data_IF_534557747688
#
_entry.id   IF_534557747688
#
_cell.length_a   1.000
_cell.length_b   1.000
_cell.length_c   1.000
_cell.angle_alpha   90.00
_cell.angle_beta   90.00
_cell.angle_gamma   90.00
#
_symmetry.space_group_name_H-M   'P 1'
#
loop_
_entity.id
_entity.type
_entity.pdbx_description
1 polymer ?
#
# COMPACT_ATOMS: atom_id res chain seq x y z
N UNK A 1 -10.35 21.45 -4.76
CA UNK A 1 -8.32 20.34 -4.71
C UNK A 1 -8.27 19.89 -6.03
N UNK A 2 -6.87 19.77 -6.62
CA UNK A 2 -6.18 18.92 -7.69
C UNK A 2 -5.44 18.21 -7.32
N UNK A 3 -5.90 16.82 -7.36
CA UNK A 3 -5.19 15.59 -6.25
C UNK A 3 -4.29 14.95 -7.85
N UNK A 4 -3.56 14.55 -7.51
CA UNK A 4 -2.64 13.10 -8.32
C UNK A 4 -2.37 12.40 -7.10
N UNK A 5 -3.12 11.07 -7.91
CA UNK A 5 -2.88 9.82 -7.46
C UNK A 5 -1.59 8.89 -8.60
N UNK A 6 -0.57 8.74 -8.01
CA UNK A 6 0.73 8.05 -8.64
C UNK A 6 -0.22 6.34 -8.16
N UNK A 7 -0.59 5.82 -9.48
CA UNK A 7 -0.82 4.42 -9.16
C UNK A 7 -2.00 4.04 -8.94
N UNK A 8 -2.96 4.99 -9.33
CA UNK A 8 -4.26 4.89 -9.27
C UNK A 8 -5.19 4.53 -9.99
N UNK A 9 -4.89 3.47 -10.64
CA UNK A 9 -5.70 2.34 -10.84
C UNK A 9 -5.09 0.93 -10.52
N UNK A 10 -4.12 0.72 -9.36
CA UNK A 10 -3.82 -0.33 -8.18
C UNK A 10 -4.98 -0.51 -7.39
N UNK A 11 -4.93 -1.61 -6.66
CA UNK A 11 -5.98 -1.71 -5.46
C UNK A 11 -6.42 -0.25 -4.65
N UNK A 12 -5.21 0.02 -3.86
CA UNK A 12 -5.49 0.73 -2.86
C UNK A 12 -6.25 2.47 -3.85
N UNK A 13 -4.99 2.67 -4.80
CA UNK A 13 -5.26 3.87 -5.68
C UNK A 13 -6.60 4.42 -6.44
N UNK A 14 -7.19 3.24 -6.70
CA UNK A 14 -8.72 3.39 -7.41
C UNK A 14 -9.61 4.02 -6.06
N UNK A 15 -9.08 3.09 -4.88
CA UNK A 15 -10.68 3.69 -4.31
C UNK A 15 -10.29 4.94 -3.17
N UNK A 16 -8.91 5.66 -3.25
CA UNK A 16 -8.89 6.77 -3.42
C UNK A 16 -8.85 7.58 -4.02
N UNK A 17 -9.18 7.08 -5.69
CA UNK A 17 -9.44 7.82 -6.64
C UNK A 17 -10.71 8.01 -6.54
N UNK A 18 -11.75 7.06 -6.02
CA UNK A 18 -12.98 7.64 -5.94
C UNK A 18 -13.63 7.90 -4.75
N UNK A 19 -12.88 8.22 -4.01
CA UNK A 19 -13.19 9.18 -2.66
C UNK A 19 -13.30 10.34 -2.51
N UNK A 20 -11.89 10.59 -3.73
CA UNK A 20 -12.03 11.81 -4.07
C UNK A 20 -12.73 12.46 -5.62
N UNK A 21 -12.78 11.71 -6.06
CA UNK A 21 -13.92 11.85 -7.26
C UNK A 21 -15.14 12.78 -7.71
N UNK A 22 -16.11 12.68 -6.16
CA UNK A 22 -17.30 13.60 -6.21
C UNK A 22 -16.90 15.15 -6.07
N UNK A 23 -16.00 15.04 -5.44
CA UNK A 23 -15.63 16.63 -4.88
C UNK A 23 -14.27 17.47 -5.46
N UNK A 24 -13.30 17.05 -6.30
CA UNK A 24 -12.23 17.56 -6.54
C UNK A 24 -12.04 16.72 -7.73
N UNK A 25 -11.06 17.54 -8.55
CA UNK A 25 -10.32 17.47 -9.94
C UNK A 25 -9.05 16.23 -9.53
N UNK A 26 -9.61 15.49 -9.85
CA UNK A 26 -8.94 13.48 -9.85
C UNK A 26 -7.85 13.72 -11.29
N UNK A 27 -6.88 13.28 -11.19
CA UNK A 27 -5.92 12.79 -12.38
C UNK A 27 -4.98 11.85 -11.66
N UNK A 28 -5.15 10.45 -12.21
CA UNK A 28 -3.92 9.46 -12.33
C UNK A 28 -2.75 9.31 -13.18
N UNK A 29 -1.83 8.75 -12.85
CA UNK A 29 -0.78 8.13 -13.30
C UNK A 29 -0.86 6.74 -12.64
N UNK A 30 -0.66 5.87 -14.07
CA UNK A 30 -0.32 4.61 -13.57
C UNK A 30 0.55 3.76 -14.84
N UNK A 31 1.53 3.20 -14.84
CA UNK A 31 2.10 2.11 -15.56
C UNK A 31 1.61 1.24 -16.40
N UNK A 32 0.58 0.82 -15.19
CA UNK A 32 -0.39 -0.79 -15.42
C UNK A 32 1.17 -1.97 -14.91
N UNK A 33 1.85 -1.79 -14.14
CA UNK A 33 2.46 -3.19 -13.70
C UNK A 33 1.60 -3.93 -13.10
N UNK A 34 0.62 -3.25 -12.32
CA UNK A 34 -0.01 -4.10 -11.26
C UNK A 34 -1.51 -3.73 -11.62
N UNK A 35 -2.01 -2.11 -12.07
CA UNK A 35 -2.98 -1.79 -12.05
C UNK A 35 -3.94 -2.52 -13.49
N UNK A 36 -4.87 -1.42 -13.07
CA UNK A 36 -5.97 -2.78 -14.02
C UNK A 36 -6.91 -1.47 -14.97
N UNK A 37 -7.50 -1.07 -16.02
CA UNK A 37 -8.41 -0.71 -16.32
C UNK A 37 -9.53 -0.81 -15.92
N UNK A 38 -10.23 -1.78 -15.44
CA UNK A 38 -11.55 -2.50 -14.48
C UNK A 38 -11.80 -1.44 -13.43
N UNK A 39 -10.44 -0.98 -12.70
CA UNK A 39 -10.45 -0.29 -11.79
C UNK A 39 -10.61 1.59 -11.79
N UNK A 40 -10.70 2.36 -13.37
CA UNK A 40 -11.19 3.23 -13.65
C UNK A 40 -12.40 3.51 -12.86
N UNK A 41 -12.29 4.96 -12.34
CA UNK A 41 -13.33 5.62 -11.60
C UNK A 41 -13.93 6.90 -12.90
N UNK A 42 -15.02 6.78 -13.17
CA UNK A 42 -15.39 7.53 -14.03
C UNK A 42 -15.07 8.89 -14.67
N UNK A 43 -14.84 9.76 -13.63
CA UNK A 43 -14.98 11.30 -13.22
C UNK A 43 -13.50 11.21 -12.94
N UNK A 44 -12.51 10.57 -13.21
CA UNK A 44 -10.67 10.31 -12.89
C UNK A 44 -10.08 10.35 -14.48
N UNK A 45 -9.38 11.56 -14.22
CA UNK A 45 -8.74 11.60 -16.14
C UNK A 45 -7.14 10.48 -15.41
N UNK A 46 -7.14 9.49 -16.73
CA UNK A 46 -5.97 8.42 -16.17
C UNK A 46 -5.08 8.55 -17.28
N UNK A 47 -4.09 8.94 -17.16
CA UNK A 47 -2.86 8.83 -17.61
C UNK A 47 -1.64 7.77 -17.67
N UNK A 48 -1.43 6.78 -18.75
CA UNK A 48 -0.45 6.00 -19.33
C UNK A 48 0.95 6.41 -19.00
N UNK A 49 1.61 6.63 -17.98
CA UNK A 49 3.15 7.17 -16.97
C UNK A 49 3.18 6.59 -16.70
N UNK A 50 4.73 6.10 -16.68
CA UNK A 50 5.63 5.82 -15.46
C UNK A 50 5.96 7.14 -14.20
N UNK A 51 6.10 6.84 -13.15
CA UNK A 51 6.00 8.19 -12.49
C UNK A 51 7.50 8.47 -12.60
N UNK A 52 8.90 7.90 -13.04
CA UNK A 52 9.75 8.22 -13.53
C UNK A 52 9.71 9.34 -14.96
N UNK A 53 8.61 9.73 -15.50
CA UNK A 53 8.65 10.84 -16.16
C UNK A 53 7.45 11.85 -16.00
N UNK A 54 7.12 11.68 -14.35
CA UNK A 54 6.13 13.08 -13.70
C UNK A 54 6.52 14.44 -14.28
N UNK A 55 7.74 14.78 -14.14
CA UNK A 55 8.08 15.54 -15.04
C UNK A 55 7.60 16.26 -16.32
N UNK A 56 6.98 15.58 -17.36
CA UNK A 56 6.35 15.66 -18.46
C UNK A 56 5.27 16.42 -18.24
N UNK A 57 4.44 16.50 -16.87
CA UNK A 57 3.22 16.69 -16.41
C UNK A 57 3.23 18.61 -16.33
N UNK A 58 2.75 19.13 -17.34
CA UNK A 58 2.31 20.32 -17.38
C UNK A 58 1.37 21.05 -16.51
N UNK A 59 0.17 19.91 -15.20
CA UNK A 59 -0.23 20.36 -14.36
C UNK A 59 0.05 20.78 -13.15
N UNK A 60 -0.21 21.99 -12.04
CA UNK A 60 -0.39 22.00 -10.51
C UNK A 60 -1.02 20.93 -10.14
N UNK A 61 -1.02 20.42 -8.98
CA UNK A 61 -1.67 19.51 -8.11
C UNK A 61 -1.69 20.28 -6.74
N UNK A 62 -2.44 20.36 -5.58
CA UNK A 62 -2.69 20.86 -4.19
C UNK A 62 -2.03 19.58 -3.38
N UNK A 63 -2.26 18.29 -3.72
CA UNK A 63 -2.07 16.84 -3.21
C UNK A 63 -1.34 16.16 -4.37
N UNK A 64 -0.58 15.40 -3.87
CA UNK A 64 0.54 14.19 -4.49
C UNK A 64 0.28 12.86 -3.22
N UNK A 65 -0.28 11.60 -4.37
CA UNK A 65 -0.45 10.70 -3.13
C UNK A 65 0.41 9.92 -4.35
N UNK A 66 1.78 9.03 -3.94
CA UNK A 66 2.89 8.50 -4.17
C UNK A 66 2.34 7.22 -3.77
N UNK A 67 1.87 6.48 -4.75
CA UNK A 67 1.13 4.66 -3.97
C UNK A 67 1.86 4.14 -5.67
N UNK A 68 2.47 4.52 -6.56
CA UNK A 68 2.69 3.67 -7.38
C UNK A 68 4.20 3.39 -7.53
N UNK A 69 4.52 2.16 -6.34
CA UNK A 69 5.58 1.39 -6.14
C UNK A 69 5.58 0.26 -6.31
N UNK A 70 6.19 -0.93 -6.86
CA UNK A 70 6.39 -2.03 -6.52
C UNK A 70 6.27 -2.65 -5.37
N UNK A 71 5.60 -4.00 -4.87
CA UNK A 71 4.99 -3.55 -3.57
C UNK A 71 4.85 -4.99 -2.99
N UNK A 72 5.55 -6.00 -3.75
CA UNK A 72 5.91 -7.20 -3.48
C UNK A 72 7.43 -8.27 -2.60
N UNK A 73 7.43 -8.43 -1.53
CA UNK A 73 8.10 -8.50 -0.91
C UNK A 73 9.18 -10.25 -1.43
N UNK A 74 8.38 -11.21 -1.50
CA UNK A 74 9.30 -12.65 -1.46
C UNK A 74 9.25 -12.23 -3.23
N UNK A 75 8.61 -12.23 -4.79
CA UNK A 75 8.75 -11.94 -5.48
C UNK A 75 10.15 -11.00 -5.76
N UNK A 76 10.06 -9.90 -5.39
CA UNK A 76 11.43 -8.86 -5.38
C UNK A 76 12.39 -9.62 -5.03
N UNK A 77 12.77 -10.83 -4.35
CA UNK A 77 14.37 -11.79 -4.65
C UNK A 77 14.68 -12.19 -5.69
N UNK A 78 13.98 -12.12 -6.82
CA UNK A 78 14.28 -12.53 -8.70
C UNK A 78 14.28 -11.35 -8.68
N UNK A 79 13.67 -10.00 -8.40
CA UNK A 79 13.41 -9.40 -9.33
C UNK A 79 14.37 -7.50 -9.31
N UNK A 80 15.59 -7.87 -8.57
CA UNK A 80 16.55 -7.09 -7.48
C UNK A 80 16.39 -5.68 -8.43
N UNK A 81 16.72 -5.19 -9.65
CA UNK A 81 17.35 -4.34 -10.86
C UNK A 81 15.52 -4.00 -11.01
N UNK A 82 14.92 -4.65 -11.52
CA UNK A 82 13.42 -4.06 -11.80
C UNK A 82 13.06 -3.26 -10.13
N UNK A 83 12.95 -3.97 -9.46
CA UNK A 83 12.29 -3.16 -8.02
C UNK A 83 13.06 -2.08 -7.62
N UNK A 84 14.19 -1.90 -7.28
CA UNK A 84 15.53 -0.98 -7.54
C UNK A 84 15.04 0.32 -8.18
N UNK A 85 14.89 -0.01 -9.44
CA UNK A 85 14.61 0.89 -10.91
C UNK A 85 12.84 1.59 -10.87
N UNK A 86 12.19 0.68 -10.28
CA UNK A 86 10.79 1.16 -10.42
C UNK A 86 10.31 2.03 -9.13
N UNK A 87 11.63 1.84 -7.88
CA UNK A 87 10.71 2.54 -6.64
C UNK A 87 12.06 3.59 -6.55
N UNK A 88 13.25 3.51 -6.98
CA UNK A 88 13.93 4.53 -5.99
C UNK A 88 14.32 5.69 -7.16
N UNK A 89 14.28 5.66 -8.50
CA UNK A 89 14.77 6.95 -9.00
C UNK A 89 13.43 7.78 -9.51
N UNK A 90 11.95 7.40 -10.03
CA UNK A 90 11.08 7.46 -9.82
C UNK A 90 10.49 8.42 -8.97
N UNK A 91 10.63 7.74 -7.32
CA UNK A 91 10.48 8.84 -6.34
C UNK A 91 11.18 10.25 -6.06
N UNK A 92 12.41 9.98 -6.53
CA UNK A 92 12.85 11.29 -6.60
C UNK A 92 12.66 12.38 -7.49
N UNK A 93 12.08 12.02 -8.68
CA UNK A 93 11.50 12.64 -9.74
C UNK A 93 10.16 13.55 -9.29
N UNK A 94 8.88 12.40 -8.55
CA UNK A 94 7.80 12.99 -8.01
C UNK A 94 8.09 13.78 -6.68
N UNK A 95 9.26 13.82 -6.27
CA UNK A 95 9.79 14.64 -4.94
C UNK A 95 9.87 16.15 -5.41
N UNK A 96 10.54 16.14 -6.92
CA UNK A 96 11.04 17.16 -7.39
C UNK A 96 10.09 17.88 -8.09
N UNK A 97 8.87 17.19 -8.71
CA UNK A 97 7.35 17.68 -9.21
C UNK A 97 6.90 18.04 -8.17
N UNK A 98 6.57 17.10 -7.25
CA UNK A 98 5.75 17.96 -5.90
C UNK A 98 6.68 19.76 -5.13
N UNK A 99 7.74 19.51 -5.29
CA UNK A 99 8.60 20.65 -4.93
C UNK A 99 8.34 21.69 -5.91
N UNK A 100 8.48 21.87 -7.24
CA UNK A 100 8.34 22.45 -8.39
C UNK A 100 6.54 23.27 -8.22
N UNK A 101 5.76 22.31 -7.76
CA UNK A 101 4.52 22.54 -7.86
C UNK A 101 3.23 22.90 -6.88
N UNK A 102 4.45 22.84 -5.57
CA UNK A 102 4.35 23.25 -4.05
C UNK A 102 2.98 22.37 -3.63
N UNK A 103 3.10 21.14 -4.19
CA UNK A 103 1.98 20.19 -3.66
C UNK A 103 2.66 19.61 -2.47
N UNK A 104 1.35 19.03 -1.62
CA UNK A 104 1.47 18.02 -0.11
C UNK A 104 1.97 16.87 -0.88
N UNK A 105 2.98 16.26 -0.53
CA UNK A 105 3.27 14.96 -0.79
C UNK A 105 3.02 14.03 0.24
N UNK A 106 2.12 12.91 0.00
CA UNK A 106 1.74 11.63 0.65
C UNK A 106 2.49 10.56 0.05
N UNK A 107 3.05 10.22 0.58
CA UNK A 107 4.31 8.82 0.66
C UNK A 107 3.55 7.53 1.45
N UNK A 108 3.32 6.25 0.29
CA UNK A 108 3.11 5.36 0.93
C UNK A 108 4.41 4.68 1.33
N UNK A 109 4.73 4.22 2.51
CA UNK A 109 5.66 3.47 3.17
C UNK A 109 5.39 2.00 3.07
N UNK A 110 5.94 1.09 3.80
CA UNK A 110 5.84 0.14 4.46
C UNK A 110 5.64 -0.12 5.83
N UNK A 111 5.00 -1.21 6.38
CA UNK A 111 5.72 -1.37 7.48
C UNK A 111 6.68 -2.72 7.65
N UNK A 112 7.08 -3.17 6.76
CA UNK A 112 8.03 -3.90 6.58
C UNK A 112 9.68 -2.92 7.25
N UNK A 113 9.33 -1.81 7.06
CA UNK A 113 10.37 -0.68 8.23
C UNK A 113 10.58 -1.50 9.71
N UNK A 114 9.29 -1.48 10.29
CA UNK A 114 9.19 -1.88 11.65
C UNK A 114 9.12 -3.62 11.82
N UNK A 115 9.04 -4.45 10.85
CA UNK A 115 9.45 -5.97 11.01
C UNK A 115 10.37 -5.98 11.95
N UNK A 116 10.14 -7.66 12.87
CA UNK A 116 11.56 -8.02 13.05
C UNK A 116 12.42 -6.69 13.97
N UNK A 117 11.67 -6.24 14.97
CA UNK A 117 12.52 -5.35 15.07
C UNK A 117 13.23 -4.32 14.45
N UNK A 118 12.85 -4.02 13.44
CA UNK A 118 13.34 -3.39 12.29
C UNK A 118 14.45 -3.70 11.33
N UNK A 119 15.03 -5.04 11.33
CA UNK A 119 15.87 -5.71 10.91
C UNK A 119 15.37 -6.51 9.35
N UNK A 120 13.81 -6.14 9.28
CA UNK A 120 12.99 -6.61 8.39
C UNK A 120 13.84 -5.49 6.86
N UNK A 121 13.98 -4.33 6.92
CA UNK A 121 14.22 -3.51 6.38
C UNK A 121 15.60 -3.96 4.95
N UNK A 122 16.38 -4.35 5.70
CA UNK A 122 17.27 -5.41 4.78
C UNK A 122 17.17 -6.33 4.09
N UNK A 123 15.80 -7.10 4.60
CA UNK A 123 15.53 -8.68 4.05
C UNK A 123 15.54 -9.01 2.14
N UNK A 124 15.09 -8.20 1.79
CA UNK A 124 14.89 -8.44 0.31
C UNK A 124 14.35 -6.48 0.09
N UNK A 125 14.73 -6.76 -1.65
CA UNK A 125 14.92 -5.49 -2.49
C UNK A 125 13.67 -4.41 -2.33
N UNK A 126 12.29 -4.90 -2.06
CA UNK A 126 11.35 -4.24 -1.86
C UNK A 126 11.29 -3.28 -0.38
N UNK A 127 11.64 -4.17 0.67
CA UNK A 127 11.83 -3.47 2.16
C UNK A 127 12.83 -2.95 2.02
N UNK A 128 14.35 -3.04 1.44
CA UNK A 128 15.14 -1.47 1.03
C UNK A 128 14.57 -0.66 0.69
N UNK A 129 13.90 -0.57 -0.73
CA UNK A 129 13.77 0.49 -1.68
C UNK A 129 12.63 1.41 -0.96
N UNK A 130 11.56 0.73 0.00
CA UNK A 130 10.51 1.33 0.64
C UNK A 130 10.80 1.77 2.03
N UNK A 131 11.90 1.16 2.93
CA UNK A 131 12.64 1.97 3.82
C UNK A 131 13.65 3.02 3.16
N UNK A 132 14.09 2.81 2.44
CA UNK A 132 15.07 3.96 1.46
C UNK A 132 14.43 5.08 0.87
N UNK A 133 13.53 4.96 -0.06
CA UNK A 133 12.53 6.10 -0.14
C UNK A 133 11.95 6.62 1.47
N UNK A 134 11.60 6.05 2.32
CA UNK A 134 10.77 6.86 3.43
C UNK A 134 11.86 7.70 4.12
N UNK A 135 13.18 7.11 4.24
CA UNK A 135 14.10 8.40 4.34
C UNK A 135 14.64 9.33 3.33
N UNK A 136 14.69 8.99 2.24
CA UNK A 136 14.75 10.27 1.41
C UNK A 136 13.44 11.29 1.42
N UNK A 137 12.42 10.73 0.78
CA UNK A 137 11.42 11.55 1.50
C UNK A 137 11.16 12.49 2.49
N UNK A 138 11.16 11.98 3.82
CA UNK A 138 11.56 12.41 4.77
C UNK A 138 12.44 13.81 4.35
N UNK A 139 14.04 13.50 4.56
CA UNK A 139 15.16 13.94 4.06
C UNK A 139 14.75 15.25 3.20
N UNK A 140 14.37 15.06 1.77
CA UNK A 140 14.47 16.13 1.04
C UNK A 140 13.14 16.98 1.45
N UNK A 141 11.91 16.63 1.74
CA UNK A 141 11.02 17.47 2.14
C UNK A 141 11.06 18.35 3.23
N UNK A 142 12.08 18.18 4.63
CA UNK A 142 12.62 18.65 5.37
C UNK A 142 13.40 20.17 4.76
N UNK A 143 14.31 19.20 4.13
CA UNK A 143 15.42 19.95 3.41
C UNK A 143 15.13 21.17 2.64
N UNK A 144 13.74 20.87 2.17
CA UNK A 144 13.28 21.78 1.31
C UNK A 144 12.02 22.45 1.96
N UNK A 145 11.73 22.49 2.77
CA UNK A 145 10.20 22.92 4.10
C UNK A 145 9.47 22.74 3.19
N UNK A 146 9.22 21.50 2.67
CA UNK A 146 7.75 20.73 1.95
C UNK A 146 6.61 20.14 2.74
N UNK A 147 5.99 20.83 2.70
CA UNK A 147 4.08 19.61 3.27
C UNK A 147 4.64 18.18 2.67
N UNK A 148 4.82 17.35 3.63
CA UNK A 148 4.57 16.38 3.32
C UNK A 148 3.74 14.87 4.47
N UNK A 149 3.03 13.99 4.27
CA UNK A 149 3.23 13.20 5.16
C UNK A 149 3.30 11.38 4.77
N UNK A 150 4.37 10.47 5.81
CA UNK A 150 4.89 9.50 4.97
C UNK A 150 3.81 8.21 5.83
N UNK A 151 2.96 7.59 5.43
CA UNK A 151 2.10 6.60 5.68
C UNK A 151 2.71 5.08 5.51
N UNK A 152 2.43 4.18 6.39
CA UNK A 152 2.90 3.11 6.48
C UNK A 152 1.33 1.95 6.20
N UNK A 153 1.46 0.79 5.34
CA UNK A 153 0.57 0.08 5.43
C UNK A 153 0.41 -1.22 6.22
N UNK A 154 -0.54 -2.00 6.82
CA UNK A 154 -0.49 -3.09 7.40
C UNK A 154 -1.39 -3.87 6.58
N UNK A 155 -0.84 -4.94 5.69
CA UNK A 155 -1.77 -5.77 5.26
C UNK A 155 -3.52 -5.20 5.08
N UNK A 156 -3.87 -4.46 3.81
CA UNK A 156 -4.77 -4.19 3.27
C UNK A 156 -5.39 -4.72 2.64
N UNK A 157 -6.69 -5.37 2.99
CA UNK A 157 -7.99 -5.79 2.21
C UNK A 157 -8.98 -5.64 1.59
N UNK A 158 -9.20 -6.19 0.76
CA UNK A 158 -11.04 -5.00 0.85
C UNK A 158 -11.42 -6.07 -0.94
N UNK A 159 -11.92 -4.73 -2.01
CA UNK A 159 -12.66 -4.73 -2.75
C UNK A 159 -11.03 -4.43 -3.65
N UNK A 160 -11.40 -4.83 -5.08
CA UNK A 160 -10.63 -4.63 -6.25
C UNK A 160 -8.84 -5.31 -5.69
N UNK A 161 -8.75 -6.56 -4.73
CA UNK A 161 -7.25 -7.11 -4.95
C UNK A 161 -7.65 -7.77 -5.43
N UNK A 162 -6.18 -7.61 -5.82
CA UNK A 162 -5.53 -8.94 -7.10
C UNK A 162 -5.61 -10.30 -6.01
N UNK A 163 -6.55 -11.33 -6.84
CA UNK A 163 -6.84 -12.62 -6.37
C UNK A 163 -5.83 -13.77 -6.95
N UNK A 164 -5.00 -13.78 -7.85
CA UNK A 164 -3.79 -14.38 -8.57
C UNK A 164 -2.89 -13.85 -9.18
N UNK A 165 -1.57 -14.10 -9.54
CA UNK A 165 -0.91 -13.46 -10.11
C UNK A 165 0.41 -13.29 -9.12
N UNK A 166 1.13 -12.62 -9.73
CA UNK A 166 2.33 -12.10 -8.67
C UNK A 166 1.67 -11.09 -7.94
N UNK A 167 1.05 -10.00 -7.72
CA UNK A 167 0.24 -9.24 -7.16
C UNK A 167 -0.81 -9.48 -6.57
N UNK A 168 -1.69 -11.00 -5.99
CA UNK A 168 -2.56 -11.61 -5.08
C UNK A 168 -1.94 -11.20 -3.89
N UNK A 169 -2.93 -10.41 -3.14
CA UNK A 169 -3.20 -10.40 -1.69
C UNK A 169 -3.31 -11.85 -1.21
N UNK A 170 -3.04 -11.99 0.51
CA UNK A 170 -3.59 -13.07 0.92
C UNK A 170 -4.77 -13.45 1.50
N UNK A 171 -5.48 -12.40 1.49
CA UNK A 171 -6.89 -12.81 1.39
C UNK A 171 -7.96 -13.23 0.63
N UNK A 172 -7.54 -11.97 -0.94
CA UNK A 172 -8.20 -12.56 -1.98
C UNK A 172 -7.59 -13.71 -2.60
N UNK A 173 -6.17 -14.30 -2.64
CA UNK A 173 -6.07 -15.39 -2.72
C UNK A 173 -6.77 -16.67 -2.52
N UNK A 174 -7.01 -16.57 -0.61
CA UNK A 174 -7.69 -17.26 0.18
C UNK A 174 -9.05 -17.75 -0.27
N UNK A 175 -10.06 -16.76 -0.50
CA UNK A 175 -11.23 -16.31 -1.18
C UNK A 175 -11.24 -16.89 -1.97
N UNK A 176 -10.36 -16.75 -3.41
CA UNK A 176 -10.28 -17.31 -4.65
C UNK A 176 -10.42 -18.86 -4.48
N UNK A 177 -9.04 -19.19 -4.35
CA UNK A 177 -8.80 -20.65 -3.59
C UNK A 177 -10.03 -21.47 -3.30
N UNK A 178 -10.56 -21.01 -2.34
CA UNK A 178 -11.93 -21.72 -1.58
C UNK A 178 -13.07 -21.64 -2.80
N UNK A 179 -13.42 -20.24 -3.61
CA UNK A 179 -14.25 -20.42 -4.80
C UNK A 179 -14.07 -21.26 -5.71
N UNK A 180 -12.48 -21.51 -5.94
CA UNK A 180 -12.61 -22.87 -7.01
C UNK A 180 -12.33 -24.34 -6.17
N UNK A 181 -12.79 -24.64 -4.81
CA UNK A 181 -12.76 -25.74 -4.38
C UNK A 181 -11.10 -26.39 -4.06
N UNK A 182 -10.09 -25.24 -3.77
CA UNK A 182 -9.11 -26.03 -3.91
C UNK A 182 -8.18 -25.60 -2.65
N UNK A 183 -7.22 -26.51 -1.89
CA UNK A 183 -7.29 -26.33 -0.85
C UNK A 183 -6.52 -24.80 -0.87
N UNK A 184 -6.24 -24.45 0.67
CA UNK A 184 -5.61 -22.95 0.91
C UNK A 184 -4.30 -22.97 1.01
N UNK A 185 -3.37 -22.71 0.76
CA UNK A 185 -1.65 -22.52 0.79
C UNK A 185 -1.34 -21.52 1.88
N UNK A 186 -0.76 -22.09 2.81
CA UNK A 186 -0.03 -21.67 4.18
C UNK A 186 1.32 -21.67 3.97
N UNK A 187 2.04 -20.58 4.02
CA UNK A 187 3.60 -20.71 3.88
C UNK A 187 4.19 -21.05 5.38
N UNK A 188 4.82 -21.91 5.89
CA UNK A 188 4.97 -22.58 7.01
C UNK A 188 5.76 -21.33 7.92
N UNK A 189 5.99 -21.19 9.22
CA UNK A 189 5.21 -22.41 9.75
C UNK A 189 3.80 -21.82 9.78
N UNK A 190 2.99 -21.18 9.18
CA UNK A 190 1.59 -20.14 9.63
C UNK A 190 1.51 -19.53 10.77
N UNK A 191 2.00 -19.37 11.85
CA UNK A 191 2.23 -18.70 12.44
C UNK A 191 2.61 -17.45 13.01
N UNK A 192 2.93 -17.56 11.84
CA UNK A 192 3.57 -15.46 11.76
C UNK A 192 2.57 -14.77 11.53
N UNK A 193 2.13 -13.59 12.92
CA UNK A 193 1.25 -12.96 13.09
C UNK A 193 1.18 -11.49 12.09
N UNK A 194 0.01 -10.81 11.71
CA UNK A 194 -0.20 -10.18 10.59
C UNK A 194 -1.44 -8.88 10.98
N UNK A 195 -1.58 -7.70 11.22
CA UNK A 195 -2.47 -6.90 11.23
C UNK A 195 -3.04 -6.49 9.96
N UNK A 196 -4.66 -6.71 9.86
CA UNK A 196 -5.12 -6.79 8.53
C UNK A 196 -5.79 -5.58 8.63
N UNK A 197 -5.98 -4.42 7.45
CA UNK A 197 -6.98 -3.33 7.62
C UNK A 197 -7.85 -3.10 6.21
N UNK A 198 -9.01 -3.07 6.88
CA UNK A 198 -9.68 -3.18 5.58
C UNK A 198 -9.25 -1.86 4.51
N UNK A 199 -10.14 -2.15 3.19
CA UNK A 199 -9.59 -0.92 2.33
C UNK A 199 -10.30 0.36 2.74
N UNK A 200 -11.40 0.20 3.20
CA UNK A 200 -12.18 1.62 3.73
C UNK A 200 -11.63 2.34 4.85
N UNK A 201 -11.78 1.76 5.96
CA UNK A 201 -10.63 2.17 6.86
C UNK A 201 -9.51 2.85 6.46
N UNK A 202 -8.49 2.39 5.47
CA UNK A 202 -7.04 2.45 4.84
C UNK A 202 -7.65 4.23 4.18
N UNK A 203 -8.24 3.94 3.40
CA UNK A 203 -8.81 5.45 2.82
C UNK A 203 -9.46 6.26 3.58
N UNK A 204 -10.06 5.64 4.95
CA UNK A 204 -10.75 7.22 5.90
C UNK A 204 -9.20 7.61 6.23
N UNK A 205 -8.30 7.09 7.21
CA UNK A 205 -7.22 7.11 7.17
C UNK A 205 -6.57 7.91 6.28
N UNK A 206 -6.55 7.63 5.51
CA UNK A 206 -5.75 8.31 4.09
C UNK A 206 -6.32 9.99 4.27
N UNK A 207 -7.66 9.97 3.58
CA UNK A 207 -8.18 11.74 3.77
C UNK A 207 -7.44 12.21 5.01
N UNK A 208 -8.04 11.54 6.07
CA UNK A 208 -7.74 12.59 7.51
C UNK A 208 -6.20 12.65 7.30
N UNK A 209 -4.98 11.99 7.27
CA UNK A 209 -3.79 12.54 7.06
C UNK A 209 -3.42 13.23 6.09
N UNK A 210 -4.18 13.59 4.54
CA UNK A 210 -3.81 14.35 3.16
C UNK A 210 -4.43 15.78 3.85
N UNK A 211 -5.73 15.84 4.78
CA UNK A 211 -6.20 16.98 5.22
C UNK A 211 -5.25 17.45 6.51
N UNK A 212 -4.89 16.52 7.64
CA UNK A 212 -4.46 17.45 8.63
C UNK A 212 -2.94 16.54 9.03
N UNK A 213 -2.53 15.46 8.29
CA UNK A 213 -0.94 15.22 8.68
C UNK A 213 -0.06 16.00 8.67
N UNK A 214 1.17 15.80 9.04
CA UNK A 214 2.40 16.54 8.53
C UNK A 214 3.73 15.45 9.47
N UNK A 215 4.62 15.14 8.44
CA UNK A 215 5.40 14.43 9.12
C UNK A 215 5.83 12.50 8.76
N UNK A 216 6.58 12.36 9.11
CA UNK A 216 6.45 10.73 9.68
C UNK A 216 5.40 9.77 10.65
N UNK A 217 5.57 8.56 10.29
CA UNK A 217 5.28 7.65 11.65
C UNK A 217 3.77 7.42 11.42
N UNK A 218 2.90 7.88 10.31
CA UNK A 218 1.66 7.31 10.19
C UNK A 218 1.12 6.08 9.94
N UNK A 219 1.37 5.03 11.13
CA UNK A 219 0.72 3.90 10.56
C UNK A 219 -0.75 3.53 10.59
N UNK A 220 -1.18 3.14 9.50
CA UNK A 220 -2.29 2.72 8.91
C UNK A 220 -2.82 1.50 9.29
N UNK A 221 -2.98 0.73 10.51
CA UNK A 221 -3.55 0.03 11.16
C UNK A 221 -4.31 -0.83 11.77
N UNK A 222 -4.89 -1.89 11.87
CA UNK A 222 -6.19 -2.16 12.81
C UNK A 222 -5.38 -2.92 14.10
N UNK A 223 -5.65 -2.83 15.15
CA UNK A 223 -4.44 -3.48 16.29
C UNK A 223 -4.51 -4.47 16.51
N UNK A 224 -6.21 -5.28 15.83
CA UNK A 224 -5.90 -6.96 15.63
C UNK A 224 -5.23 -7.61 15.09
N UNK A 225 -4.45 -8.40 15.77
CA UNK A 225 -3.60 -9.51 15.37
C UNK A 225 -4.21 -10.84 15.02
N UNK A 226 -4.16 -11.55 13.32
CA UNK A 226 -4.01 -12.90 13.32
C UNK A 226 -2.87 -13.58 12.99
N UNK A 227 -2.76 -14.79 13.30
CA UNK A 227 -1.92 -15.38 12.21
C UNK A 227 -2.49 -16.12 11.07
N UNK A 228 -1.56 -16.22 10.05
CA UNK A 228 -1.84 -16.71 9.05
C UNK A 228 -2.94 -17.59 8.60
N UNK A 229 -2.53 -18.91 9.92
CA UNK A 229 -3.32 -20.00 9.45
C UNK A 229 -4.75 -19.74 10.41
N UNK A 230 -4.76 -18.99 11.29
CA UNK A 230 -6.33 -18.21 11.60
C UNK A 230 -7.09 -18.08 10.98
N UNK A 231 -6.42 -17.07 10.06
CA UNK A 231 -7.00 -16.60 8.71
C UNK A 231 -7.79 -17.45 7.73
N UNK A 232 -6.42 -18.51 7.51
CA UNK A 232 -7.01 -19.70 6.82
C UNK A 232 -8.21 -20.49 7.11
N UNK A 233 -8.17 -20.56 8.46
CA UNK A 233 -9.23 -21.45 9.23
C UNK A 233 -10.48 -20.64 9.15
N UNK A 234 -10.84 -19.35 8.87
CA UNK A 234 -11.91 -18.53 8.91
C UNK A 234 -12.43 -18.69 7.60
N UNK A 235 -11.76 -19.34 6.23
CA UNK A 235 -12.29 -19.26 4.97
C UNK A 235 -12.55 -20.53 4.56
N UNK A 236 -11.54 -21.74 5.46
CA UNK A 236 -11.90 -22.95 4.87
C UNK A 236 -10.85 -24.23 5.71
N UNK A 237 -11.60 -24.98 5.90
CA UNK A 237 -10.89 -26.13 6.71
C UNK A 237 -9.78 -26.77 6.07
N UNK A 238 -10.01 -26.66 4.77
CA UNK A 238 -9.23 -27.21 3.90
C UNK A 238 -7.82 -26.67 3.38
N UNK A 239 -6.85 -26.74 4.21
CA UNK A 239 -5.37 -26.32 4.58
C UNK A 239 -3.86 -26.71 4.31
N UNK A 240 -3.42 -26.49 3.31
CA UNK A 240 -2.42 -27.12 3.16
C UNK A 240 -0.62 -26.40 3.40
N UNK A 241 0.38 -26.69 4.31
CA UNK A 241 1.56 -26.17 5.09
C UNK A 241 2.15 -26.38 3.81
N UNK A 242 2.71 -25.14 2.95
CA UNK A 242 3.87 -25.33 1.79
C UNK A 242 5.49 -24.91 2.37
N UNK A 243 6.50 -24.91 1.27
CA UNK A 243 7.79 -24.43 2.22
C UNK A 243 7.74 -23.04 2.54
N UNK A 244 8.66 -22.83 3.78
CA UNK A 244 8.34 -22.04 4.32
C UNK A 244 9.24 -20.60 3.32
N UNK A 245 9.23 -19.16 3.68
CA UNK A 245 9.75 -18.17 2.61
C UNK A 245 11.00 -17.56 3.34
N UNK A 246 12.00 -17.17 2.84
CA UNK A 246 13.02 -16.68 3.56
C UNK A 246 12.93 -15.40 3.52
N UNK A 247 11.71 -14.50 3.38
CA UNK A 247 11.81 -13.31 3.63
C UNK A 247 10.78 -13.31 3.80
N UNK A 248 9.38 -14.30 4.50
CA UNK A 248 8.55 -14.26 5.56
C UNK A 248 8.98 -13.55 6.76
N UNK A 249 8.44 -12.29 7.44
CA UNK A 249 8.43 -11.55 8.72
C UNK A 249 7.43 -12.44 9.74
N UNK A 250 8.03 -12.00 10.56
CA UNK A 250 7.73 -13.19 12.00
C UNK A 250 6.18 -12.31 12.61
N UNK A 251 6.51 -11.08 12.70
CA UNK A 251 5.59 -9.43 13.67
C UNK A 251 6.04 -8.51 12.41
N UNK A 252 5.25 -7.42 12.66
CA UNK A 252 5.42 -5.84 12.89
C UNK A 252 4.87 -5.44 14.33
N UNK A 253 5.80 -4.77 14.43
CA UNK A 253 5.30 -3.12 15.54
C UNK A 253 4.33 -2.38 14.51
N UNK A 254 3.15 -2.03 15.77
CA UNK A 254 2.24 -0.90 15.13
C UNK A 254 2.73 0.46 15.88
N UNK A 255 2.51 1.30 14.52
CA UNK A 255 3.17 2.83 14.96
C UNK A 255 1.88 3.60 14.61
N UNK A 256 0.33 3.16 15.15
CA UNK A 256 -0.43 4.06 14.99
C UNK A 256 -0.84 5.42 15.56
N UNK A 257 0.19 4.91 16.42
CA UNK A 257 -0.49 6.53 17.77
C UNK A 257 -1.01 8.01 16.58
N UNK A 258 0.57 8.51 15.99
CA UNK A 258 -0.21 9.70 15.21
C UNK A 258 -1.56 9.82 14.35
N UNK A 259 -1.88 8.53 13.59
CA UNK A 259 -2.94 8.35 12.77
C UNK A 259 -4.71 8.47 13.91
N UNK A 260 -4.03 7.76 15.13
CA UNK A 260 -5.46 7.87 16.22
C UNK A 260 -5.33 9.17 16.86
N UNK A 261 -4.25 10.14 16.85
CA UNK A 261 -4.56 11.06 17.50
C UNK A 261 -5.10 12.33 16.58
N UNK A 262 -5.17 11.76 15.59
CA UNK A 262 -6.36 12.69 14.36
C UNK A 262 -7.50 12.29 14.45
N UNK A 263 -7.90 11.18 15.11
CA UNK A 263 -9.38 10.79 15.53
C UNK A 263 -9.84 9.34 14.23
N UNK A 264 -8.61 9.39 13.81
CA UNK A 264 -9.42 8.34 12.92
C UNK A 264 -9.25 6.88 14.17
N UNK A 265 -10.19 5.89 13.60
CA UNK A 265 -10.58 4.31 14.05
C UNK A 265 -11.09 3.63 12.97
N UNK A 266 -10.37 2.20 13.47
CA UNK A 266 -10.21 1.29 12.39
C UNK A 266 -12.11 0.52 12.89
N UNK A 267 -12.96 -0.01 11.73
CA UNK A 267 -14.53 -0.04 11.60
C UNK A 267 -14.93 -1.35 11.83
N UNK A 268 -13.53 -2.02 10.65
CA UNK A 268 -13.94 -3.04 9.41
C UNK A 268 -13.33 -4.07 10.25
N UNK A 269 -13.93 -5.48 11.04
CA UNK A 269 -13.83 -6.25 11.57
C UNK A 269 -13.03 -7.67 10.18
N UNK A 270 -12.10 -8.11 9.98
CA UNK A 270 -11.63 -9.15 9.46
C UNK A 270 -12.30 -10.59 9.20
N UNK A 271 -12.96 -10.72 10.35
CA UNK A 271 -14.13 -12.01 10.46
C UNK A 271 -15.28 -11.49 10.01
N UNK A 272 -16.10 -10.33 10.13
CA UNK A 272 -16.91 -10.19 9.32
C UNK A 272 -16.92 -9.47 8.08
N UNK A 273 -15.85 -9.03 7.58
CA UNK A 273 -15.62 -9.24 5.92
C UNK A 273 -15.49 -10.35 5.38
N UNK A 274 -14.71 -11.35 6.19
CA UNK A 274 -14.43 -12.84 5.33
C UNK A 274 -16.46 -13.61 5.21
N UNK A 275 -16.51 -13.53 6.66
CA UNK A 275 -18.35 -14.10 6.09
C UNK A 275 -18.94 -13.37 5.54
N UNK A 276 -18.95 -12.04 4.75
CA UNK A 276 -19.56 -11.65 3.78
C UNK A 276 -19.29 -12.20 2.32
N UNK A 277 -18.04 -12.60 2.58
CA UNK A 277 -17.32 -13.40 1.11
C UNK A 277 -17.28 -14.56 0.88
N UNK A 278 -17.89 -15.39 1.70
CA UNK A 278 -18.37 -17.12 1.99
C UNK A 278 -19.80 -17.32 1.61
#
# INVERSE_FOLDING_TARGET
MKILVIGGAGFIGSHLCEAYSGNHEVRSIDNYISGKTDNHIDQVEYINLDAENILSLDKKFDIIFHLGEYSRVEQSLTKIDFVLKNNISPTLNVLKFAKETNAKLIYAGSSTKFADNGENKLKSPYSFSKWQNSELVKFYCELNQMPYAITYFYNVYGGRENSQGEFATVIAKFLYRKKQNKRLEVTKPGTQTRNFTHIEDTISALLLIADKGHGDQYGIANPKQYTIKEVAEMISDQIELISENVANRMSSEIISKKVLDLGWKPNIELSDYIKEQL
#
